data_IF_193105917588
#
_entry.id   IF_193105917588
#
_cell.length_a   1.000
_cell.length_b   1.000
_cell.length_c   1.000
_cell.angle_alpha   90.00
_cell.angle_beta   90.00
_cell.angle_gamma   90.00
#
_symmetry.space_group_name_H-M   'P 1'
#
loop_
_entity.id
_entity.type
_entity.pdbx_description
1 polymer ?
#
# COMPACT_ATOMS: atom_id res chain seq x y z
N UNK A 1 -1.89 -3.16 -1.00
CA UNK A 1 -1.30 -2.33 0.17
C UNK A 1 -1.82 -2.45 1.22
N UNK A 2 -3.03 -0.96 1.44
CA UNK A 2 -3.42 -0.97 2.41
C UNK A 2 -4.46 -2.05 3.20
N UNK A 3 -4.66 -2.87 2.36
CA UNK A 3 -5.53 -4.24 2.96
C UNK A 3 -4.62 -4.86 4.26
N UNK A 4 -2.96 -4.73 3.94
CA UNK A 4 -1.96 -5.58 4.50
C UNK A 4 -1.74 -6.68 4.03
N UNK A 5 -1.83 -6.49 2.64
CA UNK A 5 -1.56 -8.23 1.58
C UNK A 5 -0.43 -7.54 1.03
N UNK A 6 0.23 -9.03 0.67
CA UNK A 6 1.71 -9.02 0.18
C UNK A 6 1.99 -8.24 -1.10
N UNK A 7 2.92 -7.47 -1.20
CA UNK A 7 3.38 -6.68 -2.63
C UNK A 7 4.55 -7.00 -3.12
N UNK A 8 4.47 -7.05 -4.46
CA UNK A 8 6.23 -7.63 -5.19
C UNK A 8 6.38 -6.52 -5.82
N UNK A 9 7.72 -5.64 -5.22
CA UNK A 9 8.40 -4.65 -5.95
C UNK A 9 9.32 -5.15 -6.96
N UNK A 10 8.83 -5.07 -8.56
CA UNK A 10 10.13 -5.62 -9.28
C UNK A 10 11.55 -4.52 -9.79
N UNK A 11 11.02 -3.29 -9.75
CA UNK A 11 11.57 -2.40 -10.09
C UNK A 11 12.40 -1.14 -8.60
N UNK A 12 12.19 -2.05 -7.44
CA UNK A 12 12.12 -1.23 -6.16
C UNK A 12 13.08 -1.86 -5.70
N UNK A 13 14.67 -0.95 -4.83
CA UNK A 13 15.69 -1.41 -4.33
C UNK A 13 15.02 -2.61 -3.05
N UNK A 14 15.88 -3.29 -2.57
CA UNK A 14 15.95 -4.05 -1.64
C UNK A 14 15.63 -2.87 -0.52
N UNK A 15 15.26 -3.94 0.97
CA UNK A 15 14.89 -2.85 2.15
C UNK A 15 13.90 -2.09 2.25
N UNK A 16 14.03 -1.14 2.91
CA UNK A 16 12.38 0.16 3.17
C UNK A 16 12.79 0.75 2.44
N UNK A 17 11.75 0.75 1.45
CA UNK A 17 11.17 1.78 0.49
C UNK A 17 10.04 2.57 0.96
N UNK A 18 9.88 3.55 0.46
CA UNK A 18 8.71 4.26 0.48
C UNK A 18 8.03 4.43 -0.96
N UNK A 19 6.28 4.07 -0.72
CA UNK A 19 5.45 3.67 -1.70
C UNK A 19 4.75 4.74 -1.64
N UNK A 20 4.31 5.03 -3.09
CA UNK A 20 3.59 6.47 -3.52
C UNK A 20 2.33 5.78 -4.26
N UNK A 21 1.23 6.78 -4.36
CA UNK A 21 0.66 6.70 -5.24
C UNK A 21 -0.26 8.01 -5.68
N UNK A 22 0.20 8.12 -7.33
CA UNK A 22 0.25 9.82 -7.71
C UNK A 22 0.95 10.51 -7.38
N UNK A 23 2.38 9.62 -7.16
CA UNK A 23 2.77 10.89 -6.42
C UNK A 23 2.95 11.24 -4.87
N UNK A 24 2.01 10.66 -4.25
CA UNK A 24 1.92 10.88 -2.96
C UNK A 24 2.46 9.76 -2.34
N UNK A 25 2.95 9.62 -1.24
CA UNK A 25 3.31 9.27 0.04
C UNK A 25 1.94 8.21 1.02
N UNK A 26 2.39 7.13 0.61
CA UNK A 26 1.12 5.94 1.50
C UNK A 26 1.43 5.38 2.61
N UNK A 27 3.00 4.91 2.53
CA UNK A 27 3.67 4.54 3.51
C UNK A 27 4.79 3.63 3.15
N UNK A 28 5.24 2.95 3.64
CA UNK A 28 6.38 2.44 3.51
C UNK A 28 6.35 0.60 3.33
N UNK A 29 7.13 -0.08 2.85
CA UNK A 29 7.04 -1.54 3.13
C UNK A 29 8.77 -2.08 2.80
N UNK A 30 8.57 -2.63 3.37
CA UNK A 30 10.08 -4.11 3.71
C UNK A 30 10.68 -4.47 2.32
N UNK A 31 11.22 -4.26 1.32
CA UNK A 31 11.49 -5.24 0.22
C UNK A 31 12.75 -6.04 0.28
N UNK A 32 11.86 -7.50 0.45
CA UNK A 32 12.69 -8.67 0.64
C UNK A 32 13.62 -9.22 -0.74
N UNK A 33 13.18 -8.72 -2.00
CA UNK A 33 13.14 -8.82 -3.60
C UNK A 33 12.43 -9.55 -4.34
N UNK A 34 11.78 -11.16 -3.96
CA UNK A 34 10.58 -12.04 -4.27
C UNK A 34 9.36 -11.18 -3.63
N UNK A 35 9.07 -10.47 -2.90
CA UNK A 35 7.71 -9.80 -1.88
C UNK A 35 8.45 -8.84 -1.09
N UNK A 36 7.12 -8.02 -1.03
CA UNK A 36 7.43 -6.53 0.25
C UNK A 36 6.66 -7.08 1.32
N UNK A 37 7.27 -7.22 2.41
CA UNK A 37 6.12 -6.65 3.71
C UNK A 37 5.78 -5.18 3.49
N UNK A 38 4.35 -4.97 3.77
CA UNK A 38 3.89 -3.80 4.18
C UNK A 38 3.99 -3.39 5.57
N UNK A 39 4.27 -2.50 5.50
CA UNK A 39 4.52 -1.80 7.38
C UNK A 39 3.26 -0.99 7.42
N UNK A 40 2.37 -1.09 6.55
CA UNK A 40 0.78 -0.15 6.82
C UNK A 40 0.54 -1.05 8.32
N UNK A 41 0.07 0.14 9.43
CA UNK A 41 -0.64 -0.18 10.44
C UNK A 41 -1.49 -1.49 10.21
N UNK A 42 -1.62 -2.15 11.42
CA UNK A 42 -3.02 -3.21 11.13
C UNK A 42 -4.46 -2.41 11.45
N UNK A 43 -4.24 -1.59 12.96
CA UNK A 43 -5.73 -1.01 12.86
C UNK A 43 -6.18 0.39 12.43
N UNK A 44 -5.35 0.26 10.62
CA UNK A 44 -5.58 1.27 9.57
C UNK A 44 -6.01 0.48 8.27
N UNK A 45 -6.13 -0.73 8.27
CA UNK A 45 -6.52 -1.81 7.49
C UNK A 45 -7.66 -1.49 6.78
N UNK A 46 -7.67 -1.36 5.42
CA UNK A 46 -9.16 -0.80 4.97
C UNK A 46 -9.53 -2.61 4.72
N UNK A 47 -10.47 -2.88 5.55
CA UNK A 47 -11.13 -4.37 5.91
C UNK A 47 -12.14 -4.84 4.65
N UNK A 48 -12.97 -3.37 4.15
CA UNK A 48 -13.93 -3.30 3.59
C UNK A 48 -13.79 -3.82 2.19
N UNK A 49 -14.67 -4.77 1.38
CA UNK A 49 -14.56 -5.32 0.60
C UNK A 49 -15.16 -3.94 -1.14
N UNK A 50 -16.23 -3.32 0.00
CA UNK A 50 -17.16 -2.46 -1.11
C UNK A 50 -16.37 -1.43 -1.39
N UNK A 51 -16.48 -1.52 -2.93
CA UNK A 51 -15.83 -0.49 -4.44
C UNK A 51 -16.95 0.37 -4.44
N UNK A 52 -17.24 1.82 -4.21
CA UNK A 52 -18.35 2.54 -4.79
C UNK A 52 -18.07 2.87 -6.04
N UNK A 53 -19.28 2.98 -6.44
CA UNK A 53 -19.66 2.84 -7.88
C UNK A 53 -19.56 4.78 -8.50
N UNK A 54 -19.43 5.00 -7.28
CA UNK A 54 -19.47 7.02 -7.51
C UNK A 54 -18.21 6.91 -6.14
N UNK A 55 -17.55 8.11 -7.42
CA UNK A 55 -16.81 9.17 -6.44
C UNK A 55 -16.90 9.51 -5.21
N UNK A 56 -16.40 9.88 -3.87
CA UNK A 56 -16.99 10.30 -2.74
C UNK A 56 -16.82 11.83 -3.34
N UNK A 57 -17.69 12.35 -2.85
CA UNK A 57 -18.12 14.15 -3.30
C UNK A 57 -17.33 14.19 -1.70
N UNK A 58 -16.45 15.20 -2.28
CA UNK A 58 -15.99 15.98 -0.97
C UNK A 58 -16.25 17.40 -0.93
N UNK A 59 -16.90 17.98 0.28
CA UNK A 59 -17.26 19.11 0.55
C UNK A 59 -16.76 20.31 1.45
#
# INVERSE_FOLDING_TARGET
YMRGEAIVLPDAPRGYVLLTYRGKPIGFANNLGNRANTLYPKPWRVLSTHIPTTPPEIL
#
